data_IF_404075007314
#
_entry.id   IF_404075007314
#
_cell.length_a   1.000
_cell.length_b   1.000
_cell.length_c   1.000
_cell.angle_alpha   90.00
_cell.angle_beta   90.00
_cell.angle_gamma   90.00
#
_symmetry.space_group_name_H-M   'P 1'
#
loop_
_entity.id
_entity.type
_entity.pdbx_description
1 polymer ?
#
# COMPACT_ATOMS: atom_id res chain seq x y z
N UNK A 1 3.10 32.68 -2.90
CA UNK A 1 3.16 31.57 -4.09
C UNK A 1 2.14 32.29 -5.40
N UNK A 2 2.16 32.24 -6.25
CA UNK A 2 1.20 32.29 -7.31
C UNK A 2 0.46 30.98 -7.61
N UNK A 3 -1.03 30.84 -7.53
CA UNK A 3 -1.44 29.63 -7.75
C UNK A 3 -1.48 29.12 -9.16
N UNK A 4 -0.67 27.92 -9.32
CA UNK A 4 -0.66 26.75 -11.11
C UNK A 4 -1.90 26.67 -11.25
N UNK A 5 -1.92 27.08 -12.66
CA UNK A 5 -2.56 27.34 -13.66
C UNK A 5 -2.48 25.91 -14.75
N UNK A 6 -3.33 25.02 -14.98
CA UNK A 6 -3.46 23.72 -15.97
C UNK A 6 -3.81 24.36 -17.35
N UNK A 7 -3.26 24.53 -18.13
CA UNK A 7 -3.37 24.94 -19.67
C UNK A 7 -4.61 24.47 -19.72
N UNK A 8 -5.75 24.96 -20.53
CA UNK A 8 -7.01 24.79 -21.51
C UNK A 8 -6.07 24.24 -23.16
N UNK A 9 -6.75 22.98 -23.27
CA UNK A 9 -6.66 22.11 -24.72
C UNK A 9 -8.26 21.70 -24.89
N UNK A 10 -8.69 22.67 -25.43
CA UNK A 10 -10.36 22.68 -26.00
C UNK A 10 -10.49 21.28 -26.76
N UNK A 11 -11.04 20.27 -26.70
CA UNK A 11 -11.76 19.17 -27.15
C UNK A 11 -13.14 18.81 -26.68
N UNK A 12 -13.60 19.09 -28.21
CA UNK A 12 -15.30 18.30 -28.41
C UNK A 12 -15.64 16.80 -27.60
N UNK A 13 -16.22 16.60 -26.78
CA UNK A 13 -16.50 14.78 -26.58
C UNK A 13 -17.56 14.82 -26.81
N UNK A 14 -17.92 13.66 -27.80
CA UNK A 14 -19.04 13.24 -27.71
C UNK A 14 -20.04 11.85 -27.16
N UNK A 15 -21.10 11.50 -26.33
CA UNK A 15 -21.30 9.88 -26.42
C UNK A 15 -22.84 10.36 -26.53
N UNK A 16 -23.63 9.47 -27.17
CA UNK A 16 -25.29 9.37 -27.40
C UNK A 16 -24.97 10.38 -28.29
N UNK A 17 -26.14 11.23 -28.01
CA UNK A 17 -26.90 12.30 -28.16
C UNK A 17 -26.23 13.97 -27.78
N UNK A 18 -25.61 13.84 -26.75
CA UNK A 18 -24.94 14.66 -26.24
C UNK A 18 -23.29 14.92 -26.37
N UNK A 19 -23.37 16.53 -26.12
CA UNK A 19 -21.98 16.61 -26.72
C UNK A 19 -21.37 18.10 -25.79
N UNK A 20 -20.59 17.84 -25.35
CA UNK A 20 -19.66 19.11 -24.03
C UNK A 20 -18.50 19.30 -24.67
N UNK A 21 -17.79 20.54 -24.56
CA UNK A 21 -16.28 21.24 -24.19
C UNK A 21 -15.78 20.65 -23.33
N UNK A 22 -14.30 19.85 -23.47
CA UNK A 22 -13.27 19.15 -22.46
C UNK A 22 -12.54 19.72 -23.04
N UNK A 23 -11.77 20.72 -21.85
CA UNK A 23 -10.29 21.51 -21.62
C UNK A 23 -9.36 20.81 -21.12
N UNK A 24 -9.36 19.61 -20.51
CA UNK A 24 -8.58 18.78 -20.11
C UNK A 24 -8.08 17.49 -20.36
N UNK A 25 -8.84 16.87 -21.08
CA UNK A 25 -8.89 15.53 -21.44
C UNK A 25 -7.68 14.95 -21.99
N UNK A 26 -6.74 16.35 -22.17
CA UNK A 26 -5.43 16.29 -22.79
C UNK A 26 -4.10 15.98 -21.67
N UNK A 27 -4.63 15.73 -20.58
CA UNK A 27 -3.87 15.13 -19.78
C UNK A 27 -4.19 13.64 -18.99
N UNK A 28 -4.99 12.91 -19.53
CA UNK A 28 -5.40 11.85 -19.56
C UNK A 28 -4.00 11.09 -20.99
N UNK A 29 -3.68 9.76 -20.48
CA UNK A 29 -2.36 9.38 -21.55
C UNK A 29 -2.89 7.73 -21.69
N UNK A 30 -3.01 7.36 -22.65
CA UNK A 30 -3.48 6.12 -23.35
C UNK A 30 -2.72 5.22 -22.37
N UNK A 31 -1.59 5.12 -22.84
CA UNK A 31 -0.45 4.13 -21.87
C UNK A 31 0.26 5.00 -20.58
N UNK A 32 -0.95 4.81 -20.11
CA UNK A 32 -0.59 5.35 -18.38
C UNK A 32 0.10 4.06 -17.65
N UNK A 33 -0.23 2.78 -17.80
CA UNK A 33 0.48 1.67 -17.13
C UNK A 33 1.79 1.85 -17.67
N UNK A 34 2.56 2.40 -18.40
CA UNK A 34 4.05 2.38 -18.96
C UNK A 34 4.71 3.72 -18.18
N UNK A 35 3.50 4.49 -17.92
CA UNK A 35 3.78 5.60 -17.27
C UNK A 35 4.37 5.54 -15.89
N UNK A 36 3.36 4.47 -15.15
CA UNK A 36 3.08 3.95 -13.54
C UNK A 36 4.56 2.70 -13.60
N UNK A 37 5.22 2.67 -14.79
CA UNK A 37 6.34 1.50 -15.03
C UNK A 37 7.74 2.35 -14.90
N UNK A 38 7.14 3.74 -15.57
CA UNK A 38 8.63 4.27 -16.11
C UNK A 38 7.96 5.61 -15.87
N UNK A 39 8.18 6.59 -15.06
CA UNK A 39 7.62 8.04 -14.35
C UNK A 39 8.19 8.90 -15.79
N UNK A 40 9.31 8.44 -16.39
CA UNK A 40 9.91 9.53 -17.84
C UNK A 40 8.68 9.61 -18.50
N UNK A 41 8.16 8.51 -18.66
CA UNK A 41 6.88 8.64 -19.71
C UNK A 41 6.00 9.67 -19.83
N UNK A 42 6.29 10.05 -18.74
CA UNK A 42 4.80 11.33 -18.24
C UNK A 42 5.03 12.14 -18.96
N UNK A 43 3.63 12.47 -19.68
CA UNK A 43 3.85 13.82 -20.31
C UNK A 43 4.53 15.17 -19.52
N UNK A 44 5.77 16.07 -20.10
CA UNK A 44 6.47 17.15 -19.77
C UNK A 44 5.33 18.26 -19.06
N UNK A 45 4.24 18.48 -20.22
CA UNK A 45 3.85 19.57 -18.99
C UNK A 45 2.87 18.99 -18.04
N UNK A 46 2.57 17.88 -18.22
CA UNK A 46 1.00 17.30 -17.19
C UNK A 46 2.55 17.20 -16.29
N UNK A 47 3.67 16.84 -15.79
CA UNK A 47 4.94 16.84 -15.08
C UNK A 47 5.22 18.30 -14.45
N UNK A 48 5.47 19.21 -15.34
CA UNK A 48 5.58 20.75 -14.88
C UNK A 48 4.35 20.75 -14.14
N UNK A 49 2.78 20.84 -14.96
CA UNK A 49 2.09 20.92 -13.71
C UNK A 49 1.81 20.48 -11.92
N UNK A 50 2.50 19.04 -12.25
CA UNK A 50 2.25 18.60 -10.77
C UNK A 50 3.36 18.77 -9.72
N UNK A 51 4.45 19.39 -10.70
CA UNK A 51 5.31 19.81 -9.92
C UNK A 51 5.65 20.79 -9.27
N UNK A 52 4.45 22.08 -10.05
CA UNK A 52 4.11 23.45 -9.69
C UNK A 52 3.01 23.40 -8.16
N UNK A 53 2.34 22.58 -8.62
CA UNK A 53 0.98 21.73 -7.23
C UNK A 53 2.00 21.50 -6.17
N UNK A 54 2.80 20.66 -6.51
CA UNK A 54 3.50 20.39 -5.08
C UNK A 54 4.57 21.42 -4.52
N UNK A 55 5.22 22.53 -5.21
CA UNK A 55 5.82 23.66 -4.90
C UNK A 55 4.80 24.62 -4.18
N UNK A 56 3.84 24.37 -4.71
CA UNK A 56 2.73 25.95 -4.08
C UNK A 56 2.25 25.10 -2.78
N UNK A 57 1.72 23.81 -2.52
CA UNK A 57 1.76 22.89 -1.62
C UNK A 57 2.54 22.83 -0.24
N UNK A 58 3.64 22.71 -0.80
CA UNK A 58 5.20 22.87 0.25
C UNK A 58 5.66 24.38 0.26
N UNK A 59 4.73 25.09 0.12
CA UNK A 59 4.84 26.42 0.42
C UNK A 59 3.88 27.04 1.35
N UNK A 60 2.68 26.64 0.95
CA UNK A 60 2.05 27.22 1.62
C UNK A 60 1.48 26.09 3.34
N UNK A 61 2.44 25.19 2.95
CA UNK A 61 2.31 24.23 4.37
C UNK A 61 3.78 24.51 5.07
N UNK A 62 4.97 25.03 4.55
CA UNK A 62 5.99 25.14 5.26
C UNK A 62 5.64 25.34 6.55
N UNK A 63 4.91 26.54 7.41
CA UNK A 63 4.71 27.16 8.37
C UNK A 63 4.46 25.47 8.94
N UNK A 64 3.40 24.84 8.65
CA UNK A 64 3.07 23.36 9.37
C UNK A 64 4.00 22.56 9.57
N UNK A 65 5.18 22.51 9.12
CA UNK A 65 6.00 21.40 9.22
C UNK A 65 6.09 20.17 11.09
N UNK A 66 6.64 21.59 11.39
CA UNK A 66 6.64 21.06 13.04
C UNK A 66 5.43 20.40 13.81
N UNK A 67 4.26 20.79 13.31
CA UNK A 67 3.21 19.95 14.07
C UNK A 67 2.58 19.31 13.39
N UNK A 68 3.03 19.10 11.58
CA UNK A 68 3.18 17.57 11.25
C UNK A 68 4.04 16.84 11.88
N UNK A 69 5.14 16.96 12.34
CA UNK A 69 6.13 15.97 12.92
C UNK A 69 5.79 15.41 14.23
N UNK A 70 5.22 16.82 14.97
CA UNK A 70 4.63 16.40 16.01
C UNK A 70 3.67 15.67 16.18
N UNK A 71 2.93 16.11 15.44
CA UNK A 71 1.89 14.83 15.26
C UNK A 71 2.03 13.59 14.40
N UNK A 72 2.89 13.25 13.99
CA UNK A 72 3.69 12.04 13.39
C UNK A 72 4.02 11.25 14.18
N UNK A 73 5.09 11.56 15.23
CA UNK A 73 5.58 11.34 16.16
C UNK A 73 4.40 10.74 17.33
N UNK A 74 3.10 11.58 17.58
CA UNK A 74 2.25 11.28 18.37
C UNK A 74 1.81 9.72 17.97
N UNK A 75 1.34 10.20 16.84
CA UNK A 75 0.37 9.09 16.29
C UNK A 75 1.11 7.82 16.24
N UNK A 76 2.13 7.82 15.39
CA UNK A 76 3.26 6.37 15.84
C UNK A 76 3.66 6.19 17.02
N UNK A 77 3.64 6.98 18.05
CA UNK A 77 3.89 6.38 19.19
C UNK A 77 3.04 5.38 20.16
N UNK A 78 1.73 5.84 19.34
CA UNK A 78 0.48 5.06 20.23
C UNK A 78 0.42 3.85 19.56
N UNK A 79 1.43 3.21 18.58
CA UNK A 79 1.29 1.71 18.02
C UNK A 79 2.17 1.40 18.72
N UNK A 80 1.33 0.18 19.33
CA UNK A 80 2.23 -1.15 19.70
C UNK A 80 2.88 -1.96 18.81
N UNK A 81 3.89 -1.95 18.71
CA UNK A 81 4.55 -2.51 17.28
C UNK A 81 5.00 -3.90 17.92
N UNK A 82 5.41 -4.72 19.28
CA UNK A 82 5.44 -5.92 19.67
C UNK A 82 3.84 -6.08 20.06
N UNK A 83 3.05 -6.72 19.44
CA UNK A 83 1.87 -7.37 20.42
C UNK A 83 1.28 -8.39 19.15
N UNK A 84 0.24 -9.40 19.98
CA UNK A 84 -0.23 -10.22 19.48
C UNK A 84 -2.16 -9.86 19.27
N UNK A 85 -2.20 -10.42 18.18
CA UNK A 85 -4.01 -10.60 18.39
C UNK A 85 -4.59 -11.61 19.11
N UNK A 86 -5.47 -11.80 19.62
CA UNK A 86 -6.62 -12.53 20.39
C UNK A 86 -6.56 -14.12 19.95
N UNK A 87 -6.79 -14.88 20.31
CA UNK A 87 -6.76 -16.33 19.91
C UNK A 87 -7.81 -16.46 18.99
N UNK A 88 -8.22 -17.44 17.93
CA UNK A 88 -9.17 -17.92 17.78
C UNK A 88 -9.59 -19.39 17.56
N UNK A 89 -10.36 -20.06 17.74
CA UNK A 89 -9.96 -21.65 17.50
C UNK A 89 -10.57 -22.10 16.31
N UNK A 90 -10.18 -22.71 15.39
CA UNK A 90 -10.40 -23.17 13.81
C UNK A 90 -10.31 -24.81 14.60
N UNK A 91 -11.34 -25.51 14.32
CA UNK A 91 -10.79 -27.17 14.68
C UNK A 91 -10.35 -27.70 15.71
N UNK A 92 -8.81 -27.80 15.71
CA UNK A 92 -8.30 -28.39 16.49
C UNK A 92 -7.23 -27.63 17.29
N UNK A 93 -6.91 -26.38 16.34
CA UNK A 93 -5.94 -25.34 16.72
C UNK A 93 -6.68 -23.55 17.53
N UNK A 94 -5.40 -22.93 18.02
CA UNK A 94 -5.96 -21.91 18.04
C UNK A 94 -5.11 -21.43 17.70
N UNK A 95 -5.45 -20.10 17.00
CA UNK A 95 -4.96 -18.98 15.90
C UNK A 95 -4.55 -17.79 16.09
N UNK A 96 -3.40 -17.01 16.62
CA UNK A 96 -3.08 -15.66 16.01
C UNK A 96 -2.30 -15.44 15.57
N UNK A 97 -1.95 -13.83 15.18
CA UNK A 97 -0.64 -13.22 14.59
C UNK A 97 -0.24 -12.52 15.55
N UNK A 98 1.45 -12.38 15.49
CA UNK A 98 1.91 -11.63 16.12
C UNK A 98 2.67 -10.92 15.32
N UNK A 99 3.10 -9.40 15.73
CA UNK A 99 4.08 -8.90 14.91
C UNK A 99 4.87 -8.33 16.28
N UNK A 100 6.29 -7.30 15.32
CA UNK A 100 7.97 -7.21 16.43
C UNK A 100 8.50 -6.13 15.59
N UNK A 101 9.08 -5.35 16.61
CA UNK A 101 10.04 -4.18 15.97
C UNK A 101 10.75 -4.48 15.12
N UNK A 102 11.07 -5.64 14.86
CA UNK A 102 12.37 -6.01 14.28
C UNK A 102 11.94 -6.69 12.59
N UNK A 103 10.44 -6.91 12.66
CA UNK A 103 9.65 -7.35 11.34
C UNK A 103 9.03 -6.14 10.98
N UNK A 104 8.64 -6.25 9.60
CA UNK A 104 7.84 -5.72 8.97
C UNK A 104 6.53 -6.25 8.05
N UNK A 105 6.54 -7.82 8.20
CA UNK A 105 5.53 -8.91 8.19
C UNK A 105 4.95 -9.23 9.70
N UNK A 106 3.81 -9.82 9.02
CA UNK A 106 2.95 -10.70 10.47
C UNK A 106 3.63 -12.37 10.42
N UNK A 107 3.55 -12.31 11.96
CA UNK A 107 3.87 -13.48 12.07
C UNK A 107 2.86 -14.81 12.50
N UNK A 108 2.50 -15.81 12.18
CA UNK A 108 0.96 -16.47 12.27
C UNK A 108 1.36 -17.61 12.93
N UNK A 109 0.92 -17.62 14.24
CA UNK A 109 0.80 -18.98 15.62
C UNK A 109 -0.10 -19.73 15.51
N UNK A 110 -0.02 -20.78 15.85
CA UNK A 110 -1.12 -21.64 16.59
C UNK A 110 -0.72 -22.69 17.40
N UNK A 111 -1.33 -22.98 18.10
CA UNK A 111 -1.35 -23.63 19.34
C UNK A 111 -2.14 -24.70 18.99
N UNK A 112 -2.00 -26.44 19.49
CA UNK A 112 -3.02 -27.22 19.99
C UNK A 112 -4.09 -27.15 20.95
N UNK A 113 -5.29 -27.12 20.95
CA UNK A 113 -5.96 -26.89 21.91
C UNK A 113 -5.95 -28.07 22.77
N UNK A 114 -5.99 -27.94 24.49
CA UNK A 114 -5.11 -28.98 25.35
C UNK A 114 -3.88 -28.88 25.57
N UNK A 115 -3.12 -27.95 25.02
CA UNK A 115 -1.45 -27.96 24.89
C UNK A 115 -1.01 -26.99 25.09
N UNK A 116 0.29 -26.54 25.78
CA UNK A 116 1.07 -25.69 25.50
C UNK A 116 1.70 -25.45 24.59
N UNK A 117 2.14 -25.70 23.58
CA UNK A 117 3.15 -25.92 22.50
C UNK A 117 3.24 -25.10 21.79
N UNK A 118 3.88 -24.07 21.55
CA UNK A 118 3.18 -23.11 20.68
C UNK A 118 4.00 -23.40 19.09
N UNK A 119 3.32 -23.47 17.87
CA UNK A 119 3.68 -23.92 16.59
C UNK A 119 3.92 -22.66 15.90
N UNK A 120 5.18 -21.67 15.19
CA UNK A 120 5.01 -20.61 14.04
C UNK A 120 4.80 -21.27 12.67
N UNK A 121 3.65 -20.86 11.86
CA UNK A 121 3.71 -21.74 10.75
C UNK A 121 3.70 -20.60 9.60
N UNK A 122 4.04 -19.25 9.82
CA UNK A 122 3.96 -18.74 8.74
C UNK A 122 4.55 -17.24 9.32
N UNK A 123 5.99 -16.55 8.94
CA UNK A 123 6.88 -15.65 9.11
C UNK A 123 7.06 -14.81 7.85
N UNK A 124 6.62 -13.73 7.58
CA UNK A 124 6.49 -12.96 6.45
C UNK A 124 8.17 -12.54 5.97
N UNK A 125 8.70 -11.99 7.49
CA UNK A 125 10.00 -11.39 7.17
C UNK A 125 11.11 -12.69 6.46
N UNK A 126 10.94 -14.03 6.99
CA UNK A 126 11.78 -15.31 6.33
C UNK A 126 11.63 -15.37 5.33
N UNK A 127 9.78 -15.28 4.93
CA UNK A 127 9.60 -15.45 3.60
C UNK A 127 10.08 -14.82 2.41
N UNK A 128 10.01 -12.97 3.04
CA UNK A 128 10.59 -12.34 1.79
C UNK A 128 12.12 -12.29 1.64
N UNK A 129 12.29 -12.54 2.88
CA UNK A 129 14.21 -13.32 2.54
C UNK A 129 15.18 -14.05 1.96
N UNK A 130 13.91 -15.19 1.71
CA UNK A 130 14.33 -16.60 1.05
C UNK A 130 14.09 -16.47 -0.53
N UNK A 131 13.02 -15.41 -0.56
CA UNK A 131 12.84 -15.31 -1.98
C UNK A 131 13.13 -13.93 -2.68
N UNK A 132 14.20 -13.15 -1.53
CA UNK A 132 15.14 -12.48 -1.88
C UNK A 132 14.04 -11.15 -3.15
N UNK A 133 13.21 -10.98 -3.31
CA UNK A 133 12.66 -9.65 -3.67
C UNK A 133 12.15 -8.64 -3.48
N UNK A 134 12.48 -7.68 -4.59
CA UNK A 134 12.30 -6.55 -4.08
C UNK A 134 10.95 -5.86 -3.38
N UNK A 135 9.82 -6.25 -4.02
CA UNK A 135 8.33 -6.18 -3.56
C UNK A 135 7.98 -7.93 -2.83
N UNK A 136 7.31 -7.74 -1.95
CA UNK A 136 6.66 -8.33 -1.00
C UNK A 136 5.43 -8.26 -0.42
N UNK A 137 3.93 -8.48 -1.29
CA UNK A 137 2.58 -8.60 -0.87
C UNK A 137 2.45 -9.79 -0.46
N UNK A 138 1.91 -9.89 1.00
CA UNK A 138 0.90 -10.98 1.40
C UNK A 138 -0.24 -11.11 1.23
N UNK A 139 -0.91 -12.08 0.34
CA UNK A 139 -2.37 -11.89 0.48
C UNK A 139 -3.11 -12.72 1.34
N UNK A 140 -3.94 -14.26 0.67
CA UNK A 140 -4.77 -15.29 1.68
C UNK A 140 -4.09 -16.01 2.58
N UNK A 141 -4.27 -16.64 3.73
CA UNK A 141 -3.21 -17.66 4.99
C UNK A 141 -4.48 -18.11 5.41
N UNK A 142 -4.35 -19.92 4.36
CA UNK A 142 -5.25 -20.46 5.22
C UNK A 142 -4.46 -21.64 5.40
N UNK A 143 -5.09 -22.57 6.36
CA UNK A 143 -4.78 -23.78 7.36
C UNK A 143 -6.14 -24.90 6.48
N UNK A 144 -5.56 -25.93 5.86
CA UNK A 144 -6.47 -26.68 5.56
C UNK A 144 -7.09 -27.91 6.54
N UNK A 145 -7.98 -27.90 6.05
CA UNK A 145 -9.22 -28.73 7.01
C UNK A 145 -8.64 -29.63 8.14
N UNK A 146 -7.35 -30.22 7.47
CA UNK A 146 -6.62 -31.42 8.33
C UNK A 146 -5.48 -30.89 8.88
N UNK A 147 -5.67 -29.78 9.37
CA UNK A 147 -3.98 -28.69 9.74
C UNK A 147 -2.77 -28.87 9.35
N UNK A 148 -2.65 -29.97 8.06
CA UNK A 148 -1.20 -30.61 7.57
C UNK A 148 -0.86 -29.36 6.68
N UNK A 149 -1.40 -28.42 5.63
CA UNK A 149 -0.60 -27.13 4.51
C UNK A 149 -1.46 -26.13 4.97
N UNK A 150 -0.65 -25.40 4.96
CA UNK A 150 -0.43 -23.65 5.32
C UNK A 150 -0.43 -23.63 3.08
N UNK A 151 -1.96 -23.01 3.08
CA UNK A 151 -1.79 -22.57 1.52
C UNK A 151 -2.33 -20.63 1.48
N UNK A 152 -1.14 -20.18 0.96
CA UNK A 152 -0.88 -19.00 0.36
C UNK A 152 -0.83 -18.05 -0.55
N UNK A 153 -1.10 -16.81 -1.04
CA UNK A 153 -0.40 -16.28 -1.93
C UNK A 153 0.29 -14.87 -1.86
N UNK A 154 1.55 -14.67 -2.91
CA UNK A 154 2.12 -14.12 -2.58
C UNK A 154 2.11 -12.72 -4.01
N UNK A 155 1.97 -11.57 -4.08
CA UNK A 155 2.66 -10.71 -5.00
C UNK A 155 3.89 -10.23 -4.91
N UNK A 156 4.95 -11.12 -5.41
CA UNK A 156 6.33 -10.61 -5.69
C UNK A 156 6.73 -9.49 -6.58
N UNK A 157 6.17 -8.73 -7.23
CA UNK A 157 5.84 -7.52 -8.47
C UNK A 157 4.67 -6.36 -8.38
N UNK A 158 4.45 -6.44 -7.45
CA UNK A 158 3.85 -5.05 -7.05
C UNK A 158 2.92 -4.15 -8.45
N UNK A 159 1.93 -5.82 -9.25
CA UNK A 159 1.29 -5.51 -10.45
C UNK A 159 -0.18 -6.07 -9.60
N UNK A 160 -0.75 -5.15 -8.78
CA UNK A 160 -2.18 -5.31 -9.23
C UNK A 160 -2.72 -5.13 -11.34
#
# INVERSE_FOLDING_TARGET
MKIPQLKKKSEIKNCHNYSWEDNYSWIHQNDILEVLKDSKKLNPDVRKYLEDENSYTDFHLSNTKNIQKKLFDEIKGRIKLDDESLPFKDVNYEYWTKTTTKGNYSIKLRKKIGTNNIEEIWNGDEEKEKLNVEYFGVGDLEVSFNDNYLGYSLDTKGSE
#
